data_IF_053253505217
#
_entry.id   IF_053253505217
#
_cell.length_a   1.000
_cell.length_b   1.000
_cell.length_c   1.000
_cell.angle_alpha   90.00
_cell.angle_beta   90.00
_cell.angle_gamma   90.00
#
_symmetry.space_group_name_H-M   'P 1'
#
loop_
_entity.id
_entity.type
_entity.pdbx_description
1 polymer ?
#
# COMPACT_ATOMS: atom_id res chain seq x y z
N UNK A 1 -4.31 21.52 -72.74
CA UNK A 1 -4.52 21.27 -71.89
C UNK A 1 -3.08 22.25 -71.12
N UNK A 2 -2.95 23.36 -70.50
CA UNK A 2 -1.55 24.68 -70.23
C UNK A 2 -0.75 23.93 -69.04
N UNK A 3 0.05 24.04 -69.03
CA UNK A 3 0.98 23.38 -68.41
C UNK A 3 0.92 24.15 -66.60
N UNK A 4 0.40 25.57 -67.01
CA UNK A 4 -0.23 26.09 -65.71
C UNK A 4 -0.88 25.95 -65.15
N UNK A 5 -2.23 24.36 -65.85
CA UNK A 5 -3.03 23.79 -64.79
C UNK A 5 -2.59 22.12 -64.26
N UNK A 6 -1.79 21.95 -64.83
CA UNK A 6 -0.98 20.92 -64.00
C UNK A 6 -0.53 21.38 -62.77
N UNK A 7 0.24 22.19 -62.55
CA UNK A 7 0.87 23.16 -61.37
C UNK A 7 0.17 23.01 -60.37
N UNK A 8 -1.29 23.85 -60.56
CA UNK A 8 -1.92 23.78 -59.30
C UNK A 8 -2.78 22.88 -59.24
N UNK A 9 -2.79 21.97 -60.02
CA UNK A 9 -3.55 20.47 -59.58
C UNK A 9 -2.37 19.54 -58.59
N UNK A 10 -1.21 19.52 -59.10
CA UNK A 10 -0.59 19.29 -57.94
C UNK A 10 -0.10 19.73 -56.49
N UNK A 11 0.07 20.84 -56.80
CA UNK A 11 0.20 22.08 -55.42
C UNK A 11 -1.15 21.62 -54.40
N UNK A 12 -2.77 21.21 -55.43
CA UNK A 12 -4.07 21.12 -54.34
C UNK A 12 -3.91 19.87 -53.87
N UNK A 13 -3.26 18.87 -55.22
CA UNK A 13 -3.17 17.53 -53.97
C UNK A 13 -2.09 16.83 -53.08
N UNK A 14 -1.12 18.50 -53.62
CA UNK A 14 -0.26 18.36 -51.77
C UNK A 14 -0.89 18.73 -50.60
N UNK A 15 -1.34 19.82 -50.87
CA UNK A 15 -2.04 20.83 -49.35
C UNK A 15 -3.33 19.30 -49.09
N UNK A 16 -3.85 18.44 -49.94
CA UNK A 16 -4.89 17.64 -49.74
C UNK A 16 -4.32 16.67 -48.49
N UNK A 17 -3.21 16.18 -48.31
CA UNK A 17 -2.55 15.46 -47.62
C UNK A 17 -1.76 15.87 -46.13
N UNK A 18 -2.51 17.41 -46.03
CA UNK A 18 -1.74 17.79 -44.83
C UNK A 18 -3.32 18.27 -44.13
N UNK A 19 -3.98 17.53 -44.31
CA UNK A 19 -5.32 18.21 -43.39
C UNK A 19 -4.85 17.71 -41.93
N UNK A 20 -5.04 18.21 -41.02
CA UNK A 20 -5.19 18.15 -39.70
C UNK A 20 -6.27 17.46 -38.80
N UNK A 21 -5.68 16.43 -38.44
CA UNK A 21 -6.62 14.87 -37.88
C UNK A 21 -7.03 15.98 -36.83
N UNK A 22 -8.60 15.88 -36.36
CA UNK A 22 -9.12 16.52 -35.23
C UNK A 22 -8.86 15.28 -34.01
N UNK A 23 -7.67 15.59 -33.39
CA UNK A 23 -7.61 14.86 -31.55
C UNK A 23 -8.77 15.48 -30.85
N UNK A 24 -9.57 14.81 -30.98
CA UNK A 24 -10.58 14.38 -29.40
C UNK A 24 -10.06 14.32 -28.51
N UNK A 25 -10.30 15.00 -27.05
CA UNK A 25 -9.62 14.30 -26.00
C UNK A 25 -10.88 13.38 -25.50
N UNK A 26 -10.56 12.38 -25.37
CA UNK A 26 -11.42 11.25 -24.31
C UNK A 26 -12.14 11.44 -23.20
N UNK A 27 -13.31 11.59 -23.51
CA UNK A 27 -14.42 12.31 -22.39
C UNK A 27 -13.72 11.40 -20.91
N UNK A 28 -13.68 11.80 -19.54
CA UNK A 28 -14.26 11.18 -18.37
C UNK A 28 -15.04 10.60 -18.59
N UNK A 29 -14.89 8.80 -18.37
CA UNK A 29 -15.64 8.03 -18.12
C UNK A 29 -16.67 8.36 -16.83
N UNK A 30 -18.10 8.24 -17.51
CA UNK A 30 -19.54 8.43 -15.60
C UNK A 30 -19.02 8.04 -14.43
N UNK A 31 -18.22 6.88 -14.13
CA UNK A 31 -17.85 6.30 -13.13
C UNK A 31 -16.42 5.40 -13.50
N UNK A 32 -15.60 4.91 -12.08
CA UNK A 32 -15.06 3.96 -12.20
C UNK A 32 -15.36 2.79 -11.37
N UNK A 33 -16.56 2.69 -11.22
CA UNK A 33 -17.30 1.79 -10.51
C UNK A 33 -16.81 0.16 -11.07
N UNK A 34 -17.48 -0.12 -11.90
CA UNK A 34 -16.75 -1.23 -12.93
C UNK A 34 -15.15 -1.29 -13.05
N UNK A 35 -14.32 -0.62 -12.91
CA UNK A 35 -12.80 -0.74 -12.82
C UNK A 35 -12.88 -1.25 -11.74
N UNK A 36 -13.23 -0.47 -10.33
CA UNK A 36 -13.13 -0.97 -8.92
C UNK A 36 -13.59 -2.32 -8.83
N UNK A 37 -15.01 -2.43 -9.33
CA UNK A 37 -15.69 -3.69 -9.20
C UNK A 37 -14.43 -5.08 -9.63
N UNK A 38 -13.65 -5.07 -10.60
CA UNK A 38 -13.03 -5.82 -11.53
C UNK A 38 -11.60 -6.07 -10.73
N UNK A 39 -10.96 -4.73 -9.58
CA UNK A 39 -10.08 -4.59 -8.95
C UNK A 39 -10.30 -4.94 -7.35
N UNK A 40 -11.15 -5.74 -6.97
CA UNK A 40 -11.41 -5.17 -5.53
C UNK A 40 -10.88 -7.04 -5.41
N UNK A 41 -10.79 -7.70 -5.89
CA UNK A 41 -10.30 -9.02 -5.67
C UNK A 41 -9.07 -9.46 -5.56
N UNK A 42 -8.09 -7.85 -6.38
CA UNK A 42 -6.97 -7.90 -5.92
C UNK A 42 -6.43 -7.26 -5.08
N UNK A 43 -7.11 -7.08 -4.17
CA UNK A 43 -6.97 -6.24 -2.60
C UNK A 43 -7.04 -7.16 -1.54
N UNK A 44 -6.07 -7.24 -0.61
CA UNK A 44 -6.43 -7.88 0.72
C UNK A 44 -5.81 -7.10 2.10
N UNK A 45 -5.99 -7.75 2.99
CA UNK A 45 -6.15 -7.20 3.95
C UNK A 45 -5.41 -7.96 4.82
N UNK A 46 -3.96 -7.40 5.55
CA UNK A 46 -2.90 -7.56 6.04
C UNK A 46 -3.21 -7.58 7.58
N UNK A 47 -2.96 -8.62 8.06
CA UNK A 47 -2.77 -8.40 9.80
C UNK A 47 -1.60 -9.17 9.99
N UNK A 48 -0.42 -8.10 11.35
CA UNK A 48 0.80 -8.53 11.44
C UNK A 48 0.63 -8.70 13.38
N UNK A 49 1.77 -9.38 13.76
CA UNK A 49 1.52 -9.47 15.24
C UNK A 49 3.17 -9.79 15.90
N UNK A 50 3.56 -9.03 16.43
CA UNK A 50 5.27 -8.67 17.02
C UNK A 50 4.97 -8.91 18.80
N UNK A 51 5.74 -9.83 19.10
CA UNK A 51 6.08 -9.92 20.84
C UNK A 51 7.45 -9.31 21.00
N UNK A 52 6.77 -8.11 22.03
CA UNK A 52 7.80 -6.70 22.04
C UNK A 52 8.47 -7.56 23.36
N UNK A 53 9.78 -8.16 23.63
CA UNK A 53 10.35 -8.12 24.97
C UNK A 53 10.04 -7.06 26.17
N UNK A 54 9.89 -7.67 26.96
CA UNK A 54 9.33 -7.17 28.42
C UNK A 54 11.00 -6.24 28.45
N UNK A 55 10.92 -4.84 28.83
CA UNK A 55 11.87 -3.81 29.05
C UNK A 55 12.47 -4.37 30.42
N UNK A 56 13.91 -4.40 30.43
CA UNK A 56 14.71 -5.13 31.62
C UNK A 56 13.98 -4.30 33.14
N UNK A 57 14.24 -4.90 34.16
CA UNK A 57 13.32 -4.25 35.09
C UNK A 57 14.11 -2.94 35.61
N UNK A 58 15.61 -3.15 35.47
CA UNK A 58 16.01 -2.24 36.00
C UNK A 58 16.34 -0.73 34.61
N UNK A 59 15.32 -0.93 33.70
CA UNK A 59 15.05 0.39 32.74
C UNK A 59 13.93 1.25 33.74
N UNK A 60 13.22 0.59 34.80
CA UNK A 60 11.89 1.36 35.12
C UNK A 60 12.88 2.84 35.93
N UNK A 61 11.48 3.87 36.09
CA UNK A 61 12.38 5.06 36.79
C UNK A 61 12.49 4.78 38.68
N UNK A 62 13.55 4.97 38.97
CA UNK A 62 13.52 4.46 40.22
C UNK A 62 12.61 5.83 40.95
N UNK A 63 11.55 5.61 41.46
CA UNK A 63 10.37 6.50 41.78
C UNK A 63 11.22 6.51 43.55
N UNK A 64 10.67 7.50 44.27
CA UNK A 64 11.32 7.64 45.40
C UNK A 64 9.77 6.78 46.65
N UNK A 65 10.62 5.72 47.02
CA UNK A 65 9.67 4.57 47.75
C UNK A 65 8.84 5.54 49.00
N UNK A 66 7.35 5.51 48.47
CA UNK A 66 6.35 5.92 49.27
C UNK A 66 5.96 7.51 48.75
N UNK A 67 6.12 7.82 47.77
CA UNK A 67 5.56 9.14 46.99
C UNK A 67 4.03 8.99 46.45
N UNK A 68 3.60 9.93 46.17
CA UNK A 68 2.49 10.12 45.66
C UNK A 68 2.35 9.67 44.02
N UNK A 69 3.43 9.51 43.64
CA UNK A 69 4.03 9.10 42.15
C UNK A 69 4.20 7.65 41.99
N UNK A 70 4.56 6.88 43.11
CA UNK A 70 4.75 5.67 43.14
C UNK A 70 3.03 5.15 43.41
N UNK A 71 2.43 5.46 43.82
CA UNK A 71 1.18 4.51 43.99
C UNK A 71 0.27 5.53 42.36
N UNK A 72 0.42 6.30 42.32
CA UNK A 72 -0.14 6.27 40.53
C UNK A 72 0.27 5.39 39.62
N UNK A 73 1.72 5.24 39.55
CA UNK A 73 2.48 4.36 38.51
C UNK A 73 1.61 2.67 38.79
N UNK A 74 2.29 2.33 40.13
CA UNK A 74 1.41 1.42 40.73
C UNK A 74 -0.12 0.90 40.05
N UNK A 75 -1.01 1.31 40.42
CA UNK A 75 -2.29 2.08 39.86
C UNK A 75 -2.14 2.35 38.56
N UNK A 76 -1.67 2.36 37.85
CA UNK A 76 -1.99 2.73 36.22
C UNK A 76 -1.39 1.80 35.49
N UNK A 77 0.07 1.48 35.91
CA UNK A 77 0.98 0.18 35.31
C UNK A 77 0.52 -1.03 35.34
N UNK A 78 0.25 -1.55 36.04
CA UNK A 78 0.10 -2.90 36.82
C UNK A 78 1.32 -3.79 37.11
N UNK A 79 1.45 -4.55 38.19
CA UNK A 79 2.75 -5.64 38.44
C UNK A 79 2.60 -6.48 37.04
N UNK A 80 2.56 -6.20 35.70
CA UNK A 80 3.41 -7.28 34.94
C UNK A 80 4.32 -6.81 34.32
N UNK A 81 5.37 -6.43 34.70
CA UNK A 81 6.92 -6.02 34.31
C UNK A 81 7.73 -6.97 33.49
N UNK A 82 7.24 -7.97 33.50
CA UNK A 82 7.38 -9.14 32.60
C UNK A 82 6.77 -10.29 31.63
N UNK A 83 5.69 -9.63 31.58
CA UNK A 83 5.04 -10.32 30.37
C UNK A 83 4.87 -9.51 28.66
N UNK A 84 4.89 -10.65 27.74
CA UNK A 84 5.78 -10.07 26.60
C UNK A 84 4.77 -9.53 26.15
N UNK A 85 4.73 -8.11 25.55
CA UNK A 85 3.63 -7.09 24.86
C UNK A 85 3.42 -7.42 23.51
N UNK A 86 2.13 -8.40 23.27
CA UNK A 86 1.42 -8.35 21.67
C UNK A 86 1.28 -7.07 21.21
N UNK A 87 1.97 -6.54 19.94
CA UNK A 87 1.53 -5.78 19.46
C UNK A 87 0.97 -6.33 17.65
N UNK A 88 -0.10 -5.64 17.50
CA UNK A 88 -0.53 -5.72 16.08
C UNK A 88 -0.66 -4.53 15.25
N UNK A 89 -0.74 -4.89 13.95
CA UNK A 89 -0.44 -4.15 12.76
C UNK A 89 -1.40 -4.35 11.66
N UNK A 90 -2.20 -3.34 11.29
CA UNK A 90 -3.17 -4.09 10.24
C UNK A 90 -2.41 -2.87 8.93
N UNK A 91 -2.91 -3.50 7.81
CA UNK A 91 -2.54 -2.64 6.53
C UNK A 91 -3.12 -3.07 5.45
N UNK A 92 -3.33 -2.81 4.33
CA UNK A 92 -3.65 -3.08 2.96
C UNK A 92 -2.58 -3.59 2.19
N UNK A 93 -3.12 -4.29 1.34
CA UNK A 93 -1.81 -5.08 0.22
C UNK A 93 -2.42 -5.59 -1.07
N UNK A 94 -1.81 -6.02 -2.11
CA UNK A 94 -2.18 -6.07 -3.30
C UNK A 94 -1.45 -7.65 -4.05
N UNK A 95 -2.57 -7.91 -4.51
CA UNK A 95 -1.91 -9.50 -5.53
C UNK A 95 -1.34 -9.12 -6.51
N UNK A 96 -0.38 -9.16 -6.90
CA UNK A 96 0.98 -8.70 -8.05
C UNK A 96 0.71 -10.16 -9.14
N UNK A 97 0.91 -10.93 -8.47
CA UNK A 97 1.22 -12.38 -9.24
C UNK A 97 0.06 -13.87 -8.89
N UNK A 98 -0.09 -14.39 -9.59
CA UNK A 98 -0.85 -15.54 -9.83
C UNK A 98 -0.29 -16.43 -8.63
N UNK A 99 1.23 -16.78 -8.39
CA UNK A 99 1.81 -17.53 -7.80
C UNK A 99 2.07 -17.09 -6.25
N UNK A 100 0.73 -15.76 -5.77
CA UNK A 100 0.56 -15.47 -4.32
C UNK A 100 1.68 -14.51 -3.86
N UNK A 101 2.47 -13.65 -4.58
CA UNK A 101 3.07 -12.42 -4.51
C UNK A 101 2.28 -11.19 -4.47
N UNK A 102 2.34 -10.64 -2.84
CA UNK A 102 1.88 -9.39 -2.61
C UNK A 102 2.63 -8.47 -1.88
N UNK A 103 2.20 -7.00 -2.65
CA UNK A 103 3.10 -6.02 -2.26
C UNK A 103 2.10 -4.91 -1.01
N UNK A 104 2.94 -4.62 -0.20
CA UNK A 104 2.25 -4.18 0.78
C UNK A 104 3.28 -2.66 1.07
N UNK A 105 2.93 -1.99 2.34
CA UNK A 105 4.24 -0.93 3.01
C UNK A 105 4.89 -1.73 3.82
N UNK A 106 6.08 -1.56 3.94
CA UNK A 106 6.95 -2.04 4.99
C UNK A 106 6.78 -2.11 5.80
N UNK A 107 6.80 -0.54 6.55
CA UNK A 107 5.94 -0.68 7.82
C UNK A 107 5.01 -1.78 8.28
N UNK A 108 3.75 -1.95 7.55
CA UNK A 108 3.08 -2.96 8.12
C UNK A 108 3.77 -4.63 8.48
N UNK A 109 4.67 -4.68 7.60
CA UNK A 109 5.35 -5.97 7.96
C UNK A 109 6.98 -6.09 8.64
N UNK A 110 6.95 -4.72 9.03
CA UNK A 110 8.66 -4.48 9.57
C UNK A 110 8.51 -5.44 11.30
N UNK A 111 9.63 -6.06 11.75
CA UNK A 111 9.87 -6.79 12.65
C UNK A 111 8.46 -7.90 12.97
N UNK A 112 7.99 -7.80 12.06
CA UNK A 112 6.43 -8.98 12.61
C UNK A 112 6.64 -10.54 12.73
N UNK A 113 6.55 -11.03 13.72
CA UNK A 113 6.47 -12.41 14.18
C UNK A 113 5.78 -13.30 13.04
N UNK A 114 4.68 -12.93 12.91
CA UNK A 114 3.62 -13.64 12.09
C UNK A 114 2.75 -12.47 11.16
N UNK A 115 2.59 -13.01 10.20
CA UNK A 115 1.61 -12.32 8.70
C UNK A 115 0.91 -13.34 8.34
N UNK A 116 -0.64 -12.30 8.18
CA UNK A 116 -1.62 -12.96 7.70
C UNK A 116 -2.05 -12.42 6.56
N UNK A 117 -2.50 -13.13 5.79
CA UNK A 117 -2.99 -12.27 4.78
C UNK A 117 -4.53 -12.60 4.57
N UNK A 118 -5.57 -11.84 4.48
CA UNK A 118 -7.24 -12.18 4.30
C UNK A 118 -7.45 -11.38 3.13
N UNK A 119 -8.39 -12.00 2.34
CA UNK A 119 -8.32 -12.28 0.74
C UNK A 119 -10.09 -11.79 1.40
N UNK A 120 -10.31 -10.94 -0.28
CA UNK A 120 -11.88 -10.26 -0.11
C UNK A 120 -13.22 -11.55 0.25
N UNK A 121 -13.18 -12.77 -0.15
CA UNK A 121 -13.86 -14.33 0.13
C UNK A 121 -13.53 -14.38 1.86
N UNK A 122 -13.21 -13.77 2.59
CA UNK A 122 -12.79 -14.21 3.91
C UNK A 122 -12.26 -15.40 4.08
N UNK A 123 -10.83 -16.25 3.04
CA UNK A 123 -9.54 -16.79 3.52
C UNK A 123 -8.58 -16.34 3.54
N UNK A 124 -7.96 -16.59 5.02
CA UNK A 124 -6.80 -16.44 5.21
C UNK A 124 -5.73 -17.02 5.39
N UNK A 125 -4.84 -16.28 4.64
CA UNK A 125 -3.58 -17.30 4.76
C UNK A 125 -2.46 -16.64 5.35
N UNK A 126 -1.50 -17.86 5.92
CA UNK A 126 -0.23 -17.29 6.26
C UNK A 126 0.57 -16.97 5.44
N UNK A 127 1.60 -15.89 5.55
CA UNK A 127 2.36 -15.18 4.56
C UNK A 127 3.71 -15.19 5.11
N UNK A 128 4.75 -15.36 4.29
CA UNK A 128 6.03 -15.06 4.57
C UNK A 128 6.88 -13.73 3.99
N UNK A 129 7.89 -13.06 4.23
CA UNK A 129 8.11 -12.03 3.79
C UNK A 129 9.18 -12.63 2.79
N UNK A 130 8.94 -11.52 1.69
CA UNK A 130 10.15 -12.62 0.44
C UNK A 130 11.24 -11.81 0.35
N UNK A 131 10.95 -10.34 -0.24
CA UNK A 131 12.18 -9.39 -0.41
C UNK A 131 11.55 -7.53 -0.06
N UNK A 132 12.63 -7.05 0.22
CA UNK A 132 12.17 -5.69 0.45
C UNK A 132 13.24 -4.97 -0.27
N UNK A 133 12.20 -3.93 -1.00
CA UNK A 133 12.93 -2.71 -1.88
C UNK A 133 13.23 -1.13 -0.81
N UNK A 134 14.01 -0.74 -1.19
CA UNK A 134 14.10 0.63 -0.39
C UNK A 134 14.44 1.45 -1.80
N UNK A 135 12.93 2.56 -2.42
CA UNK A 135 13.34 3.57 -2.95
C UNK A 135 13.93 4.34 -2.27
N UNK A 136 14.99 5.16 -2.46
CA UNK A 136 15.77 6.46 -1.73
C UNK A 136 15.46 7.13 -3.12
N UNK A 137 14.25 8.30 -2.47
CA UNK A 137 13.98 9.36 -3.85
C UNK A 137 14.26 10.83 -2.58
#
# INVERSE_FOLDING_TARGET
MSASSRLFALLALALATFAPTAVFARAAPDSFADLAKRLLPTVVNISTSQTLKAPPQNAMPQLPPGSPLEDLFKNFLGPKPNTPRHVTSLGSGFIIDPSGYVVTNNHVIEDSDQITVSLQDGTQLPATRSRRSRAAW
#
